data_IF_874135406362
#
_entry.id   IF_874135406362
#
_cell.length_a   1.000
_cell.length_b   1.000
_cell.length_c   1.000
_cell.angle_alpha   90.00
_cell.angle_beta   90.00
_cell.angle_gamma   90.00
#
_symmetry.space_group_name_H-M   'P 1'
#
loop_
_entity.id
_entity.type
_entity.pdbx_description
1 polymer ?
#
# COMPACT_ATOMS: atom_id res chain seq x y z
N UNK A 1 -10.59 -11.73 11.08
CA UNK A 1 -10.80 -11.02 10.10
C UNK A 1 -10.86 -12.12 9.42
N UNK A 2 -12.01 -12.29 8.29
CA UNK A 2 -12.06 -13.41 7.41
C UNK A 2 -10.76 -14.18 5.98
N UNK A 3 -10.45 -12.75 5.10
CA UNK A 3 -9.18 -13.40 4.38
C UNK A 3 -8.18 -13.36 4.78
N UNK A 4 -7.54 -12.35 6.57
CA UNK A 4 -6.45 -12.81 6.95
C UNK A 4 -6.21 -14.59 7.49
N UNK A 5 -7.19 -14.66 7.98
CA UNK A 5 -7.47 -16.07 8.74
C UNK A 5 -7.39 -17.17 7.48
N UNK A 6 -7.71 -16.95 5.94
CA UNK A 6 -7.53 -17.77 5.20
C UNK A 6 -6.32 -18.65 4.66
N UNK A 7 -6.37 -19.33 3.76
CA UNK A 7 -5.05 -20.14 2.91
C UNK A 7 -4.94 -19.23 1.72
N UNK A 8 -5.63 -18.03 1.26
CA UNK A 8 -5.24 -17.46 0.30
C UNK A 8 -3.67 -16.46 0.58
N UNK A 9 -3.22 -16.38 -0.58
CA UNK A 9 -2.54 -15.35 -0.83
C UNK A 9 -2.60 -13.56 -0.91
N UNK A 10 -2.27 -13.21 0.15
CA UNK A 10 -3.68 -11.96 0.00
C UNK A 10 -2.06 -10.96 0.68
N UNK A 11 -2.95 -9.79 0.16
CA UNK A 11 -2.31 -8.34 0.60
C UNK A 11 -3.29 -8.00 0.93
N UNK A 12 -3.51 -6.71 2.48
CA UNK A 12 -4.28 -5.82 2.66
C UNK A 12 -4.20 -4.50 3.13
N UNK A 13 -4.48 -3.67 1.73
CA UNK A 13 -3.87 -2.67 2.02
C UNK A 13 -5.56 -1.54 2.44
N UNK A 14 -4.55 -0.92 3.34
CA UNK A 14 -5.47 0.51 4.21
C UNK A 14 -5.03 1.41 4.21
N UNK A 15 -5.53 2.16 2.94
CA UNK A 15 -5.40 3.41 3.08
C UNK A 15 -5.93 4.75 4.19
N UNK A 16 -5.17 5.50 4.30
CA UNK A 16 -5.97 6.97 5.19
C UNK A 16 -7.57 7.66 4.36
N UNK A 17 -7.49 8.72 4.92
CA UNK A 17 -8.91 9.48 4.07
C UNK A 17 -8.12 9.68 3.01
N UNK A 18 -9.32 8.97 1.95
CA UNK A 18 -9.45 8.91 0.30
C UNK A 18 -9.75 10.63 0.06
N UNK A 19 -9.29 11.01 -0.53
CA UNK A 19 -9.48 12.38 -1.83
C UNK A 19 -8.96 12.65 -2.86
N UNK A 20 -10.03 13.63 -3.73
CA UNK A 20 -9.80 13.45 -5.31
C UNK A 20 -8.82 14.23 -5.96
N UNK A 21 -7.90 14.83 -5.36
CA UNK A 21 -6.45 15.28 -5.58
C UNK A 21 -5.72 14.51 -6.49
N UNK A 22 -5.00 15.28 -7.71
CA UNK A 22 -4.20 14.39 -8.54
C UNK A 22 -3.17 13.61 -7.80
N UNK A 23 -2.61 12.40 -7.93
CA UNK A 23 -1.59 11.42 -7.52
C UNK A 23 -0.74 12.23 -7.74
N UNK A 24 0.28 11.77 -6.95
CA UNK A 24 1.95 12.43 -6.89
C UNK A 24 2.83 11.38 -7.25
N UNK A 25 2.28 10.10 -7.22
CA UNK A 25 3.71 9.11 -7.62
C UNK A 25 4.29 8.53 -6.24
N UNK A 26 3.86 9.35 -5.07
CA UNK A 26 4.91 9.33 -4.00
C UNK A 26 3.60 9.12 -2.95
N UNK A 27 4.52 8.30 -1.48
CA UNK A 27 3.15 7.39 -0.85
C UNK A 27 4.48 6.71 0.49
N UNK A 28 3.84 6.80 1.93
CA UNK A 28 4.51 6.62 2.72
C UNK A 28 3.82 5.09 3.20
N UNK A 29 4.34 3.75 2.93
CA UNK A 29 3.73 2.53 3.34
C UNK A 29 4.57 1.23 4.59
N UNK A 30 3.68 1.45 4.98
CA UNK A 30 4.67 0.18 5.67
C UNK A 30 3.16 -0.54 6.99
N UNK A 31 3.77 -1.56 7.93
CA UNK A 31 2.98 -2.29 8.81
C UNK A 31 2.35 -1.30 10.07
N UNK A 32 3.26 0.08 10.02
CA UNK A 32 2.67 0.98 10.97
C UNK A 32 3.18 2.39 10.80
N UNK A 33 2.12 3.26 10.48
CA UNK A 33 2.45 4.76 9.92
C UNK A 33 1.89 5.39 10.31
N UNK A 34 1.71 7.12 10.48
CA UNK A 34 0.95 8.29 10.33
C UNK A 34 -0.21 7.97 9.81
N UNK A 35 -1.12 8.37 10.39
CA UNK A 35 -2.47 8.79 9.60
C UNK A 35 -2.57 9.40 8.65
N UNK A 36 -3.33 10.09 7.86
CA UNK A 36 -3.08 11.15 6.97
C UNK A 36 -3.96 10.94 5.63
N UNK A 37 -4.31 11.35 4.89
CA UNK A 37 -4.69 11.30 3.47
C UNK A 37 -3.92 10.63 2.16
N UNK A 38 -4.68 10.27 1.46
CA UNK A 38 -4.17 9.89 -0.18
C UNK A 38 -5.33 9.87 -1.20
N UNK A 39 -4.17 10.52 -2.12
CA UNK A 39 -5.35 10.39 -3.31
C UNK A 39 -5.73 9.28 -3.71
N UNK A 40 -6.83 9.28 -4.33
CA UNK A 40 -7.70 7.86 -4.96
C UNK A 40 -5.88 7.57 -5.81
N UNK A 41 -5.64 8.14 -7.09
CA UNK A 41 -5.21 8.07 -8.02
C UNK A 41 -3.49 7.27 -7.63
N UNK A 42 -3.03 7.68 -6.63
CA UNK A 42 -1.82 7.02 -5.86
C UNK A 42 -2.58 5.59 -5.36
N UNK A 43 -3.78 5.34 -4.77
CA UNK A 43 -4.34 3.96 -4.24
C UNK A 43 -4.24 2.86 -5.23
N UNK A 44 -4.69 3.59 -6.20
CA UNK A 44 -4.81 2.93 -7.92
C UNK A 44 -3.60 2.36 -8.33
N UNK A 45 -2.31 3.54 -8.05
CA UNK A 45 -1.07 2.86 -8.69
C UNK A 45 -0.41 1.76 -7.55
N UNK A 46 -0.49 2.11 -6.38
CA UNK A 46 -0.24 1.29 -5.31
C UNK A 46 -0.82 -0.29 -5.58
N UNK A 47 -2.26 -0.24 -5.75
CA UNK A 47 -2.80 -1.90 -6.27
C UNK A 47 -2.11 -2.20 -7.20
N UNK A 48 -1.92 -1.18 -8.44
CA UNK A 48 -1.27 -2.13 -9.30
C UNK A 48 0.16 -2.16 -9.21
N UNK A 49 0.47 -1.96 -8.48
CA UNK A 49 1.76 -2.06 -8.46
C UNK A 49 2.53 -3.06 -7.41
N UNK A 50 1.31 -3.45 -6.52
CA UNK A 50 1.11 -5.02 -5.56
C UNK A 50 1.29 -6.17 -6.44
N UNK A 51 0.18 -6.04 -7.34
CA UNK A 51 -0.44 -7.32 -8.35
C UNK A 51 1.24 -7.70 -9.17
N UNK A 52 2.29 -6.63 -9.11
CA UNK A 52 3.48 -7.30 -9.88
C UNK A 52 4.52 -7.98 -8.96
N UNK A 53 4.35 -7.75 -7.56
CA UNK A 53 4.86 -7.99 -6.94
C UNK A 53 4.48 -9.18 -5.61
N UNK A 54 4.62 -10.37 -6.18
CA UNK A 54 4.50 -11.45 -5.36
C UNK A 54 5.30 -12.03 -4.10
N UNK A 55 6.42 -10.94 -4.01
CA UNK A 55 6.87 -10.98 -2.70
C UNK A 55 6.40 -10.39 -1.94
N UNK A 56 5.62 -9.63 -1.72
CA UNK A 56 4.67 -9.07 -1.26
C UNK A 56 3.33 -10.02 -0.89
N UNK A 57 3.04 -10.60 0.50
CA UNK A 57 2.58 -11.62 0.45
C UNK A 57 2.06 -11.81 2.41
N UNK A 58 0.66 -11.95 2.74
CA UNK A 58 0.26 -12.04 3.90
C UNK A 58 0.72 -10.93 5.02
N UNK A 59 0.34 -9.88 4.34
CA UNK A 59 0.87 -8.31 4.44
C UNK A 59 -0.52 -7.27 4.86
N UNK A 60 -0.59 -7.07 6.06
CA UNK A 60 -1.56 -5.95 6.17
C UNK A 60 -0.56 -4.20 5.84
N UNK A 61 -0.82 -3.50 5.28
CA UNK A 61 -0.40 -2.29 4.48
C UNK A 61 -0.85 -0.71 4.39
N UNK A 62 -0.45 -0.32 5.73
CA UNK A 62 -0.80 1.06 5.71
C UNK A 62 -0.52 1.66 4.70
N UNK A 63 -1.35 3.09 4.36
CA UNK A 63 -1.23 3.96 2.78
C UNK A 63 -1.02 5.21 3.10
N UNK A 64 -0.52 5.97 3.22
CA UNK A 64 -0.47 7.77 2.97
C UNK A 64 -0.15 8.22 2.08
N UNK A 65 -0.47 9.05 1.73
CA UNK A 65 0.55 10.55 0.89
C UNK A 65 1.84 10.75 1.64
N UNK A 66 3.17 10.64 0.79
CA UNK A 66 4.40 10.46 0.99
C UNK A 66 5.46 11.57 0.22
N UNK A 67 6.73 11.29 0.46
CA UNK A 67 7.79 11.40 -0.08
C UNK A 67 7.99 10.63 -0.82
N UNK A 68 7.93 9.33 -0.76
CA UNK A 68 8.78 7.94 -1.32
C UNK A 68 8.09 7.56 -2.44
N UNK A 69 9.08 7.23 -3.87
CA UNK A 69 8.16 6.67 -4.97
C UNK A 69 7.46 5.22 -4.90
N UNK A 70 6.22 5.09 -5.15
CA UNK A 70 5.78 3.76 -5.14
C UNK A 70 6.69 2.78 -5.11
N UNK A 71 7.38 2.29 -6.07
CA UNK A 71 7.87 1.08 -5.65
C UNK A 71 8.82 1.01 -5.07
N UNK A 72 9.77 2.47 -5.05
CA UNK A 72 10.77 2.40 -3.64
C UNK A 72 9.79 1.85 -2.68
N UNK A 73 8.96 2.43 -1.71
CA UNK A 73 7.92 2.05 -0.93
C UNK A 73 7.28 0.99 -0.89
N UNK A 74 7.48 -0.17 -1.51
CA UNK A 74 6.90 -1.32 -1.74
C UNK A 74 8.25 -1.90 -1.65
N UNK A 75 8.84 -1.91 -2.46
CA UNK A 75 10.49 -3.21 -2.24
C UNK A 75 10.89 -3.04 -0.98
N UNK A 76 10.97 -2.07 -0.14
CA UNK A 76 10.90 -2.29 1.58
C UNK A 76 10.02 -2.88 2.39
N UNK A 77 9.17 -3.59 1.32
CA UNK A 77 8.26 -4.28 2.35
C UNK A 77 8.36 -6.15 1.71
N UNK A 78 9.33 -6.22 0.78
CA UNK A 78 9.11 -7.84 1.09
C UNK A 78 10.04 -8.25 1.89
N UNK A 79 9.52 -9.36 2.43
CA UNK A 79 10.40 -10.01 3.43
C UNK A 79 11.79 -10.76 3.16
N UNK A 80 12.72 -10.77 4.06
CA UNK A 80 14.07 -10.97 3.29
C UNK A 80 14.19 -12.95 3.53
#
# INVERSE_FOLDING_TARGET
MYLASSELDWVILRPGTLVDSQGSGKVSAGLAIAYGEIPRDDVAAVLAALVERPGISRQIIELTQGATPIDLALSTLIPR
#
